data_IF_480243731447
#
_entry.id   IF_480243731447
#
_cell.length_a   1.000
_cell.length_b   1.000
_cell.length_c   1.000
_cell.angle_alpha   90.00
_cell.angle_beta   90.00
_cell.angle_gamma   90.00
#
_symmetry.space_group_name_H-M   'P 1'
#
loop_
_entity.id
_entity.type
_entity.pdbx_description
1 polymer ?
#
# COMPACT_ATOMS: atom_id res chain seq x y z
N UNK A 1 -3.86 14.86 -8.45
CA UNK A 1 -3.09 14.65 -7.49
C UNK A 1 -1.56 13.92 -8.68
N UNK A 2 -0.67 13.63 -8.12
CA UNK A 2 0.29 12.97 -8.90
C UNK A 2 0.49 11.25 -8.40
N UNK A 3 0.57 10.70 -9.86
CA UNK A 3 0.53 9.22 -9.87
C UNK A 3 -0.30 8.70 -10.60
N UNK A 4 -0.63 6.86 -10.79
CA UNK A 4 -1.40 6.28 -11.77
C UNK A 4 -2.83 6.06 -11.28
N UNK A 5 -3.81 5.74 -12.35
CA UNK A 5 -5.02 5.37 -12.22
C UNK A 5 -5.18 3.93 -12.76
N UNK A 6 -4.66 2.69 -12.58
CA UNK A 6 -4.36 1.53 -12.87
C UNK A 6 -6.09 0.81 -12.52
N UNK A 7 -7.12 1.48 -12.13
CA UNK A 7 -8.25 0.58 -11.72
C UNK A 7 -9.37 1.48 -11.88
N UNK A 8 -9.00 3.05 -12.00
CA UNK A 8 -10.33 3.90 -12.33
C UNK A 8 -9.40 4.87 -12.49
N UNK A 9 -9.59 5.23 -13.72
CA UNK A 9 -9.07 6.93 -14.66
C UNK A 9 -10.26 8.02 -14.27
N UNK A 10 -11.55 7.50 -14.59
CA UNK A 10 -12.65 8.50 -13.97
C UNK A 10 -12.51 9.07 -13.17
N UNK A 11 -11.63 8.89 -11.96
CA UNK A 11 -11.58 9.30 -10.22
C UNK A 11 -10.39 9.89 -10.09
N UNK A 12 -10.47 11.29 -9.37
CA UNK A 12 -9.26 11.60 -8.61
C UNK A 12 -8.21 11.11 -8.39
N UNK A 13 -8.50 9.87 -7.19
CA UNK A 13 -7.03 9.29 -6.24
C UNK A 13 -6.29 8.76 -7.58
N UNK A 14 -4.56 8.35 -6.95
CA UNK A 14 -3.73 8.29 -7.66
C UNK A 14 -3.12 7.04 -6.79
N UNK A 15 -2.71 5.90 -7.15
CA UNK A 15 -1.79 5.49 -6.55
C UNK A 15 -0.32 5.86 -6.70
N UNK A 16 0.66 6.07 -5.51
CA UNK A 16 1.51 6.97 -5.56
C UNK A 16 2.48 5.77 -4.72
N UNK A 17 3.65 5.58 -5.19
CA UNK A 17 4.88 4.32 -4.77
C UNK A 17 5.56 4.96 -4.01
N UNK A 18 5.74 6.40 -3.82
CA UNK A 18 6.67 6.66 -2.76
C UNK A 18 5.83 7.18 -1.39
N UNK A 19 4.04 7.66 -1.62
CA UNK A 19 3.35 7.54 -0.52
C UNK A 19 2.86 5.82 -0.53
N UNK A 20 3.41 5.02 -0.59
CA UNK A 20 2.63 3.58 -0.54
C UNK A 20 4.24 3.14 0.99
N UNK A 21 5.29 3.82 0.72
CA UNK A 21 6.19 3.45 1.46
C UNK A 21 6.01 4.62 2.72
N UNK A 22 5.70 6.03 2.66
CA UNK A 22 5.62 7.00 3.51
C UNK A 22 4.35 6.87 4.33
N UNK A 23 3.22 6.24 4.00
CA UNK A 23 1.92 5.98 4.80
C UNK A 23 1.94 4.71 4.54
N UNK A 24 3.01 3.57 5.10
CA UNK A 24 2.77 2.82 5.38
C UNK A 24 1.48 1.50 4.74
N UNK A 25 1.53 1.38 3.22
CA UNK A 25 0.75 0.75 2.35
C UNK A 25 -0.40 1.90 1.98
N UNK A 26 -0.64 3.13 2.43
CA UNK A 26 -1.73 4.36 2.04
C UNK A 26 -1.73 4.71 1.09
N UNK A 27 -0.56 4.48 0.12
CA UNK A 27 -0.04 5.27 -1.48
C UNK A 27 -1.02 4.08 -2.13
N UNK A 28 -1.63 3.17 -2.22
CA UNK A 28 -2.60 2.87 -3.10
C UNK A 28 -4.25 2.88 -3.22
N UNK A 29 -4.64 4.44 -3.70
CA UNK A 29 -5.31 5.27 -3.43
C UNK A 29 -6.18 4.86 -4.51
N UNK A 30 -5.71 5.10 -5.75
CA UNK A 30 -7.19 4.63 -6.88
C UNK A 30 -7.54 2.92 -6.70
N UNK A 31 -7.02 2.40 -5.74
CA UNK A 31 -7.29 1.14 -5.55
C UNK A 31 -8.50 1.12 -4.57
N UNK A 32 -8.23 1.78 -3.48
CA UNK A 32 -8.72 2.03 -2.05
C UNK A 32 -10.52 2.56 -2.88
N UNK A 33 -10.33 4.10 -3.53
CA UNK A 33 -11.43 4.28 -3.88
C UNK A 33 -12.17 3.50 -5.02
N UNK A 34 -11.51 2.86 -5.68
CA UNK A 34 -11.81 1.84 -6.80
C UNK A 34 -12.98 0.84 -5.45
N UNK A 35 -11.94 0.26 -4.42
CA UNK A 35 -12.88 -0.36 -3.65
C UNK A 35 -13.02 -0.59 -2.07
N UNK A 36 -13.56 0.12 -2.12
CA UNK A 36 -13.64 0.47 -0.50
C UNK A 36 -14.12 -0.68 0.18
N UNK A 37 -14.53 -1.35 -0.16
CA UNK A 37 -14.54 -2.74 1.19
C UNK A 37 -13.84 -3.13 1.22
N UNK A 38 -12.82 -3.33 0.64
CA UNK A 38 -11.13 -4.06 0.54
C UNK A 38 -10.58 -3.70 2.04
N UNK A 39 -10.40 -4.70 2.81
CA UNK A 39 -9.94 -3.99 3.88
C UNK A 39 -8.14 -3.84 3.84
N UNK A 40 -7.33 -4.67 2.81
CA UNK A 40 -6.28 -4.52 2.68
C UNK A 40 -5.81 -2.86 2.08
N UNK A 41 -7.34 -2.19 1.41
CA UNK A 41 -6.76 -1.12 0.57
C UNK A 41 -5.63 -1.36 -0.46
N UNK A 42 -5.57 -2.72 -0.90
CA UNK A 42 -4.68 -3.06 -2.27
C UNK A 42 -4.99 -3.98 -3.01
N UNK A 43 -4.41 -4.65 -4.37
CA UNK A 43 -4.86 -5.59 -4.71
C UNK A 43 -4.15 -6.90 -3.90
N UNK A 44 -2.43 -6.64 -3.36
CA UNK A 44 -1.86 -7.78 -3.48
C UNK A 44 -1.80 -8.37 -2.04
N UNK A 45 -2.36 -7.42 -1.22
CA UNK A 45 -2.21 -8.02 0.25
C UNK A 45 -0.93 -7.30 0.83
N UNK A 46 -0.19 -7.78 1.96
CA UNK A 46 1.00 -7.62 1.96
C UNK A 46 2.04 -8.77 1.62
N UNK A 47 1.80 -9.98 1.21
CA UNK A 47 2.62 -11.13 0.65
C UNK A 47 3.26 -10.60 -0.26
N UNK A 48 3.38 -9.49 -1.50
CA UNK A 48 3.40 -9.17 -2.60
C UNK A 48 3.82 -7.45 -2.90
N UNK A 49 3.38 -7.14 -1.83
CA UNK A 49 3.79 -5.55 -1.86
C UNK A 49 4.03 -4.84 -0.67
N UNK A 50 4.57 -3.65 -0.66
CA UNK A 50 4.83 -3.03 0.71
C UNK A 50 2.98 -2.45 1.80
N UNK A 51 2.51 -3.36 2.25
CA UNK A 51 1.71 -2.82 3.31
C UNK A 51 1.63 -3.45 4.48
N UNK A 52 2.32 -2.91 5.36
CA UNK A 52 2.32 -2.83 6.80
C UNK A 52 0.94 -3.20 7.49
N UNK A 53 0.57 -2.11 7.12
CA UNK A 53 -0.66 -2.29 7.83
C UNK A 53 -1.51 -3.15 7.45
N UNK A 54 -1.78 -4.26 5.93
CA UNK A 54 -2.36 -5.18 6.29
C UNK A 54 -1.87 -6.70 6.79
N UNK A 55 -0.33 -6.45 6.86
CA UNK A 55 0.36 -7.46 7.97
C UNK A 55 -0.23 -7.20 9.55
N UNK A 56 -0.56 -6.05 9.78
CA UNK A 56 -0.57 -5.81 11.08
C UNK A 56 -2.53 -6.30 11.72
N UNK A 57 -3.29 -6.06 10.47
CA UNK A 57 -4.21 -7.11 10.33
C UNK A 57 -4.34 -8.05 10.85
N UNK A 58 -4.03 -8.52 9.77
CA UNK A 58 -3.55 -10.29 9.20
C UNK A 58 -3.40 -11.05 11.08
N UNK A 59 -1.98 -10.19 11.56
CA UNK A 59 -1.69 -10.50 12.66
C UNK A 59 -2.77 -10.65 13.90
N UNK A 60 -3.52 -9.89 14.19
CA UNK A 60 -4.87 -9.36 14.71
C UNK A 60 -5.61 -10.16 14.73
N UNK A 61 -6.22 -10.77 13.37
CA UNK A 61 -7.09 -12.02 13.07
C UNK A 61 -6.79 -13.33 13.12
N UNK A 62 -5.40 -13.70 13.27
CA UNK A 62 -4.92 -14.85 13.86
C UNK A 62 -5.12 -15.21 15.17
N UNK A 63 -4.94 -13.64 16.05
CA UNK A 63 -5.14 -13.88 17.60
C UNK A 63 -7.07 -13.24 18.28
N UNK A 64 -7.66 -13.50 17.03
CA UNK A 64 -9.44 -13.40 17.03
C UNK A 64 -9.41 -11.91 17.18
N UNK A 65 -8.52 -10.94 17.03
CA UNK A 65 -8.86 -9.46 17.31
C UNK A 65 -9.56 -9.04 16.29
N UNK A 66 -9.38 -9.56 15.30
CA UNK A 66 -10.42 -8.96 13.79
C UNK A 66 -10.34 -10.16 12.81
N UNK A 67 -11.90 -9.87 12.20
CA UNK A 67 -12.75 -10.79 11.79
C UNK A 67 -13.49 -10.46 10.31
N UNK A 68 -13.80 -11.59 9.46
CA UNK A 68 -14.46 -10.63 8.41
C UNK A 68 -13.69 -9.82 7.61
N UNK A 69 -12.60 -9.80 7.49
CA UNK A 69 -11.91 -9.18 6.13
C UNK A 69 -12.06 -9.59 5.35
N UNK A 70 -12.97 -8.42 4.24
CA UNK A 70 -13.41 -8.45 3.14
C UNK A 70 -12.24 -8.57 1.98
N UNK A 71 -12.18 -9.37 1.28
CA UNK A 71 -11.39 -9.29 0.22
C UNK A 71 -12.08 -9.18 -1.23
N UNK A 72 -11.41 -8.19 -2.44
CA UNK A 72 -12.37 -8.39 -3.42
C UNK A 72 -11.62 -9.09 -4.24
N UNK A 73 -12.30 -10.12 -4.74
CA UNK A 73 -11.42 -11.46 -5.72
C UNK A 73 -11.01 -10.47 -6.71
N UNK A 74 -9.45 -11.29 -7.40
CA UNK A 74 -8.87 -11.12 -8.75
C UNK A 74 -9.73 -11.18 -9.63
N UNK A 75 -10.66 -11.39 -9.84
CA UNK A 75 -11.94 -11.49 -11.12
C UNK A 75 -12.53 -9.73 -11.20
N UNK A 76 -13.31 -9.89 -9.70
CA UNK A 76 -13.83 -8.16 -10.27
C UNK A 76 -12.57 -7.19 -10.20
N UNK A 77 -11.52 -7.46 -10.09
CA UNK A 77 -10.83 -6.28 -9.91
C UNK A 77 -10.33 -6.21 -11.17
N UNK A 78 -9.96 -7.27 -11.64
CA UNK A 78 -9.55 -7.64 -13.47
C UNK A 78 -10.81 -7.06 -14.38
N UNK A 79 -12.17 -7.46 -14.13
CA UNK A 79 -12.89 -6.38 -14.77
C UNK A 79 -13.20 -5.63 -14.30
N UNK A 80 -12.78 -4.71 -13.39
CA UNK A 80 -13.14 -3.06 -13.20
C UNK A 80 -11.75 -2.50 -14.27
N UNK A 81 -10.49 -2.69 -13.53
CA UNK A 81 -9.35 -2.45 -14.38
C UNK A 81 -9.42 -2.60 -16.39
N UNK A 82 -10.12 -3.41 -16.37
CA UNK A 82 -10.39 -3.55 -17.72
C UNK A 82 -11.48 -2.27 -18.25
N UNK A 83 -12.05 -2.43 -17.58
CA UNK A 83 -13.76 -1.50 -18.24
C UNK A 83 -13.24 0.06 -17.67
N UNK A 84 -12.61 0.77 -16.80
CA UNK A 84 -12.16 1.80 -16.09
C UNK A 84 -10.86 2.17 -15.90
N UNK A 85 -9.89 1.33 -16.29
CA UNK A 85 -8.40 1.06 -16.05
C UNK A 85 -7.83 2.12 -16.81
N UNK A 86 -6.76 2.65 -16.44
CA UNK A 86 -5.74 3.26 -17.81
C UNK A 86 -4.64 1.91 -17.95
N UNK A 87 -5.06 1.78 -19.53
CA UNK A 87 -4.19 0.76 -19.50
C UNK A 87 -2.96 1.04 -20.02
N UNK A 88 -2.44 2.49 -20.12
CA UNK A 88 -1.29 3.14 -20.52
C UNK A 88 -0.58 3.30 -18.98
N UNK A 89 -1.33 3.37 -17.44
CA UNK A 89 -0.12 2.97 -16.41
C UNK A 89 0.43 2.19 -16.24
N UNK A 90 1.53 2.18 -16.09
CA UNK A 90 3.34 1.41 -15.54
C UNK A 90 1.66 0.81 -14.19
N UNK A 91 2.00 -0.68 -14.23
CA UNK A 91 1.67 -0.88 -13.45
C UNK A 91 2.85 -1.19 -12.33
N UNK A 92 2.91 -1.13 -11.23
CA UNK A 92 3.95 -1.24 -10.23
C UNK A 92 4.75 -2.47 -10.56
N UNK A 93 5.46 -3.09 -10.71
CA UNK A 93 6.53 -3.93 -10.43
C UNK A 93 7.33 -4.10 -9.26
N UNK A 94 6.38 -4.85 -8.71
CA UNK A 94 6.73 -4.61 -7.15
C UNK A 94 7.81 -6.14 -7.30
N UNK A 95 9.23 -5.30 -6.38
CA UNK A 95 10.27 -6.41 -6.00
C UNK A 95 10.08 -6.66 -4.36
N UNK A 96 9.96 -7.55 -3.92
CA UNK A 96 9.27 -7.63 -2.47
C UNK A 96 10.98 -7.66 -1.54
N UNK A 97 11.85 -7.71 -2.31
CA UNK A 97 13.54 -7.27 -1.94
C UNK A 97 13.07 -6.15 -1.84
N UNK A 98 12.97 -4.93 -2.70
CA UNK A 98 13.15 -3.99 -2.50
C UNK A 98 12.18 -3.08 -1.92
N UNK A 99 10.93 -3.53 -1.90
CA UNK A 99 9.82 -3.27 -0.70
C UNK A 99 10.37 -3.10 0.37
N UNK A 100 10.84 -4.23 1.12
CA UNK A 100 11.60 -4.58 2.24
C UNK A 100 12.62 -3.82 2.67
N UNK A 101 13.66 -3.53 1.97
CA UNK A 101 14.82 -2.71 2.02
C UNK A 101 14.45 -1.22 2.04
N UNK A 102 13.42 -1.03 1.39
CA UNK A 102 13.08 0.77 1.20
C UNK A 102 11.84 0.75 2.43
N UNK A 103 11.03 0.35 2.92
CA UNK A 103 10.33 0.07 4.10
C UNK A 103 10.67 0.18 5.31
N UNK A 104 12.00 -0.42 5.48
CA UNK A 104 12.78 -0.59 6.42
C UNK A 104 13.89 0.80 6.81
N UNK A 105 14.50 1.01 5.60
CA UNK A 105 14.94 2.86 5.42
C UNK A 105 13.87 3.76 5.69
N UNK A 106 12.96 3.64 5.54
CA UNK A 106 11.84 4.63 5.89
C UNK A 106 11.35 4.45 7.48
N UNK A 107 11.13 3.09 7.45
CA UNK A 107 10.59 3.09 9.23
C UNK A 107 11.73 3.48 10.33
N UNK A 108 13.04 3.33 9.54
CA UNK A 108 14.27 3.41 10.78
C UNK A 108 15.12 4.73 10.34
N UNK A 109 15.40 5.45 9.19
CA UNK A 109 15.69 6.64 8.64
C UNK A 109 15.73 7.87 9.73
N UNK A 110 14.64 7.78 10.35
CA UNK A 110 14.65 8.96 11.68
C UNK A 110 15.78 8.66 12.99
N UNK A 111 15.82 7.73 13.45
CA UNK A 111 16.68 6.76 14.12
C UNK A 111 18.13 7.57 14.40
N UNK A 112 18.62 7.61 13.30
CA UNK A 112 20.21 8.51 13.44
C UNK A 112 20.17 9.68 13.68
N UNK A 113 18.81 10.20 13.17
CA UNK A 113 18.81 11.72 13.43
C UNK A 113 18.55 11.97 14.14
N UNK A 114 17.44 11.75 15.19
CA UNK A 114 17.10 11.80 16.83
C UNK A 114 18.32 11.27 17.70
N UNK A 115 19.34 9.92 17.36
CA UNK A 115 20.82 10.01 17.85
C UNK A 115 21.48 10.55 17.94
N UNK A 116 21.43 11.17 16.93
CA UNK A 116 22.74 12.76 16.93
C UNK A 116 22.21 13.85 17.64
N UNK A 117 20.70 14.07 17.51
CA UNK A 117 20.33 15.21 18.29
C UNK A 117 20.66 15.20 19.80
N UNK A 118 20.07 13.88 19.96
CA UNK A 118 20.55 13.21 21.63
C UNK A 118 22.22 13.20 22.02
N UNK A 119 22.97 13.02 21.19
CA UNK A 119 24.15 13.03 21.58
C UNK A 119 24.98 14.84 21.82
N UNK A 120 23.89 15.61 20.83
CA UNK A 120 24.39 17.23 21.14
C UNK A 120 23.76 18.14 21.99
N UNK A 121 22.61 17.53 22.37
CA UNK A 121 22.00 18.31 23.96
C UNK A 121 22.46 17.39 25.21
N UNK A 122 23.06 16.54 24.86
CA UNK A 122 23.84 16.05 26.74
C UNK A 122 24.76 16.14 26.55
#
# INVERSE_FOLDING_TARGET
MFGYRPYDKSIQPTDNTVLVYLAMGGGYHNYHHAFPQDYSGSEYGWEQNFNPTTLLIDMFAKIGWAYDRKKVSAEIVRMRTKRTGDTTALRRNASMAMDVVLGLLILYWPLPVIYGIRLLVN
#
